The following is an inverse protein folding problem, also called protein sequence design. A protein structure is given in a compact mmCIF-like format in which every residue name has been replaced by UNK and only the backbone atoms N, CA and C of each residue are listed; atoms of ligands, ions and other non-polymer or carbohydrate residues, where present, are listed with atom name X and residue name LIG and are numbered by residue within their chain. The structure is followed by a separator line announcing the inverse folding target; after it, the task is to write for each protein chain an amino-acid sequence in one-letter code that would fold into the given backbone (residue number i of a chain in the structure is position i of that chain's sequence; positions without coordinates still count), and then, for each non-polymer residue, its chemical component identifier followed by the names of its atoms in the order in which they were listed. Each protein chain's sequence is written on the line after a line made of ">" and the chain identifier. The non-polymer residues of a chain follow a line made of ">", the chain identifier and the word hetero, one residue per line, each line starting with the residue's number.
data_IF_683347393424
#
_entry.id   IF_683347393424
#
_cell.length_a   1.000
_cell.length_b   1.000
_cell.length_c   1.000
_cell.angle_alpha   90.00
_cell.angle_beta   90.00
_cell.angle_gamma   90.00
#
_symmetry.space_group_name_H-M   'P 1'
#
loop_
_entity.id
_entity.type
_entity.pdbx_description
1 polymer ?
#
# COMPACT_ATOMS: atom_id res chain seq x y z
N UNK A 1 -20.68 19.80 -31.72
CA UNK A 1 -19.87 18.81 -30.87
C UNK A 1 -19.38 19.48 -29.74
N UNK A 2 -19.82 19.43 -28.96
CA UNK A 2 -19.05 19.88 -27.40
C UNK A 2 -18.52 18.84 -26.90
N UNK A 3 -17.43 18.81 -26.89
CA UNK A 3 -16.17 17.84 -26.27
C UNK A 3 -16.66 17.74 -24.49
N UNK A 4 -17.01 16.94 -23.81
CA UNK A 4 -16.96 16.45 -22.81
C UNK A 4 -15.71 16.87 -22.06
N UNK A 5 -15.18 17.83 -21.44
CA UNK A 5 -13.87 17.58 -20.88
C UNK A 5 -14.49 16.95 -19.41
N UNK A 6 -13.71 15.37 -19.86
CA UNK A 6 -13.50 14.65 -19.03
C UNK A 6 -12.69 15.15 -17.42
N UNK A 7 -14.07 15.50 -16.26
CA UNK A 7 -13.36 15.96 -15.25
C UNK A 7 -12.33 15.49 -14.24
N UNK A 8 -11.37 14.65 -15.00
CA UNK A 8 -10.41 13.81 -14.42
C UNK A 8 -9.10 13.82 -15.48
N UNK A 9 -9.54 14.82 -16.26
CA UNK A 9 -8.50 15.25 -17.04
C UNK A 9 -7.48 16.28 -15.77
N UNK A 10 -6.72 15.39 -15.55
CA UNK A 10 -5.79 15.91 -14.15
C UNK A 10 -5.14 14.97 -13.34
N UNK A 11 -6.27 14.34 -12.88
CA UNK A 11 -6.11 13.67 -11.53
C UNK A 11 -5.80 12.08 -11.92
N UNK A 12 -4.05 12.09 -11.34
CA UNK A 12 -3.63 10.70 -11.67
C UNK A 12 -5.10 9.89 -10.63
N UNK A 13 -5.06 8.86 -11.54
CA UNK A 13 -5.84 7.51 -10.93
C UNK A 13 -5.40 6.00 -11.09
N UNK A 14 -3.71 5.86 -11.11
CA UNK A 14 -3.18 4.79 -11.42
C UNK A 14 -4.09 4.12 -12.28
N UNK A 15 -4.35 4.69 -13.82
CA UNK A 15 -4.42 3.57 -14.60
C UNK A 15 -3.60 3.57 -16.12
N UNK A 16 -3.35 2.76 -16.48
CA UNK A 16 -2.24 2.15 -17.70
C UNK A 16 -1.49 3.85 -18.76
N UNK A 17 -2.40 4.80 -19.08
CA UNK A 17 -2.40 6.26 -19.61
C UNK A 17 -0.68 7.14 -18.79
N UNK A 18 -1.13 6.80 -17.62
CA UNK A 18 -0.41 7.75 -16.45
C UNK A 18 1.52 6.92 -16.54
N UNK A 19 1.10 5.72 -17.10
CA UNK A 19 2.55 5.51 -17.20
C UNK A 19 3.13 5.26 -18.31
N UNK A 20 2.80 5.60 -19.56
CA UNK A 20 3.25 5.81 -20.69
C UNK A 20 4.28 6.54 -21.18
N UNK A 21 5.03 7.89 -20.52
CA UNK A 21 6.27 8.51 -20.12
C UNK A 21 7.09 7.60 -19.77
N UNK A 22 6.66 7.00 -18.74
CA UNK A 22 7.98 6.30 -17.73
C UNK A 22 9.03 5.35 -18.41
N UNK A 23 10.16 5.61 -18.57
CA UNK A 23 11.05 4.95 -19.50
C UNK A 23 11.57 3.78 -18.29
N UNK A 24 11.84 3.49 -17.07
CA UNK A 24 11.89 2.50 -16.15
C UNK A 24 11.09 1.12 -16.48
N UNK A 25 11.55 0.25 -15.58
CA UNK A 25 10.65 -0.96 -15.66
C UNK A 25 9.42 -0.78 -14.86
N UNK A 26 8.43 -1.62 -15.12
CA UNK A 26 7.34 -1.39 -14.63
C UNK A 26 6.53 -2.68 -14.52
N UNK A 27 5.99 -2.44 -13.57
CA UNK A 27 5.69 -4.36 -12.89
C UNK A 27 4.39 -4.31 -12.29
N UNK A 28 3.66 -5.10 -12.62
CA UNK A 28 2.58 -5.35 -11.72
C UNK A 28 2.60 -5.66 -10.47
N UNK A 29 2.18 -5.21 -9.41
CA UNK A 29 2.32 -6.23 -7.88
C UNK A 29 2.66 -7.64 -7.49
N UNK A 30 1.18 -8.33 -8.74
CA UNK A 30 1.49 -9.66 -8.96
C UNK A 30 2.93 -10.49 -9.44
N UNK A 31 3.35 -9.77 -9.86
CA UNK A 31 5.16 -10.24 -10.88
C UNK A 31 6.12 -9.74 -10.07
N UNK A 32 6.13 -9.46 -8.33
CA UNK A 32 7.15 -9.02 -7.48
C UNK A 32 7.85 -10.28 -6.93
N UNK A 33 7.83 -11.51 -7.09
CA UNK A 33 8.54 -12.49 -7.30
C UNK A 33 10.04 -12.75 -7.79
N UNK A 34 9.91 -12.55 -9.17
CA UNK A 34 10.91 -12.39 -10.31
C UNK A 34 11.60 -11.48 -10.95
N UNK A 35 11.88 -10.21 -9.97
CA UNK A 35 12.57 -9.37 -10.11
C UNK A 35 13.56 -9.19 -9.13
N UNK A 36 14.73 -8.67 -9.83
CA UNK A 36 16.19 -8.40 -8.59
C UNK A 36 15.86 -6.81 -8.11
N UNK A 37 16.13 -6.60 -7.16
CA UNK A 37 15.70 -5.13 -6.20
C UNK A 37 16.92 -4.64 -6.33
N UNK A 38 18.16 -5.58 -6.30
CA UNK A 38 19.78 -4.85 -5.90
C UNK A 38 20.08 -3.36 -5.97
N UNK A 39 20.22 -2.60 -5.22
CA UNK A 39 20.96 -1.16 -5.73
C UNK A 39 19.37 -0.06 -6.16
N UNK A 40 18.43 -0.66 -6.51
CA UNK A 40 17.42 -0.19 -6.91
C UNK A 40 16.18 0.94 -5.93
N UNK A 41 16.00 2.41 -6.96
CA UNK A 41 15.05 3.38 -6.11
C UNK A 41 13.78 2.48 -6.91
N UNK A 42 12.98 2.35 -6.25
CA UNK A 42 11.39 1.59 -5.75
C UNK A 42 10.61 3.03 -5.61
N UNK A 43 9.74 2.85 -6.75
CA UNK A 43 8.37 3.55 -6.39
C UNK A 43 6.82 2.39 -5.86
N UNK A 44 6.35 2.53 -5.45
CA UNK A 44 5.35 1.22 -5.36
C UNK A 44 3.67 2.70 -4.98
N UNK A 45 3.33 2.06 -6.36
CA UNK A 45 1.68 3.30 -6.20
C UNK A 45 0.78 2.19 -6.51
N UNK A 46 -0.34 2.88 -4.80
CA UNK A 46 -1.11 1.89 -4.19
C UNK A 46 -1.01 0.81 -3.47
N UNK A 47 -1.84 -0.07 -2.89
CA UNK A 47 -1.90 -1.08 -1.55
C UNK A 47 -2.27 -2.21 -1.71
N UNK A 48 -2.30 -3.14 -2.17
CA UNK A 48 -2.60 -4.50 -2.14
C UNK A 48 -2.05 -5.35 -1.48
N UNK A 49 -3.03 -6.31 -1.49
CA UNK A 49 -2.25 -7.90 -0.63
C UNK A 49 -0.98 -8.52 -1.40
N UNK A 50 -0.21 -8.24 -2.23
CA UNK A 50 0.78 -8.51 -2.85
C UNK A 50 1.47 -7.57 -2.04
N UNK A 51 1.70 -6.58 -2.46
CA UNK A 51 2.47 -5.31 -2.25
C UNK A 51 2.75 -5.58 -0.57
N UNK A 52 1.81 -5.37 -0.10
CA UNK A 52 2.23 -5.37 2.05
C UNK A 52 2.91 -7.04 2.26
N UNK A 53 2.53 -7.80 1.63
CA UNK A 53 3.28 -9.07 1.98
C UNK A 53 4.39 -8.88 1.62
N UNK A 54 5.16 -8.44 0.74
CA UNK A 54 6.08 -8.43 0.09
C UNK A 54 7.61 -7.13 0.07
N UNK A 55 6.73 -6.20 0.65
CA UNK A 55 7.31 -4.82 1.10
C UNK A 55 8.62 -4.98 1.88
N UNK A 56 8.61 -6.07 2.99
CA UNK A 56 9.83 -6.44 3.97
C UNK A 56 10.75 -6.85 2.80
N UNK A 57 10.36 -7.52 2.23
CA UNK A 57 12.23 -8.27 1.41
C UNK A 57 12.22 -7.12 0.16
N UNK A 58 11.32 -6.55 -0.59
CA UNK A 58 11.86 -5.31 -1.06
C UNK A 58 12.33 -4.09 -0.29
N UNK A 59 12.22 -4.01 0.43
CA UNK A 59 12.99 -3.25 1.70
C UNK A 59 14.45 -3.60 1.97
N UNK A 60 14.65 -5.05 2.14
CA UNK A 60 15.73 -5.45 2.64
C UNK A 60 16.69 -5.36 1.57
N UNK A 61 16.58 -5.39 0.12
CA UNK A 61 17.25 -5.44 -0.87
C UNK A 61 17.53 -4.42 -1.74
N UNK A 62 16.18 -3.19 -1.84
CA UNK A 62 16.36 -1.99 -2.32
C UNK A 62 17.14 -0.93 -1.60
N UNK A 63 17.74 -0.19 -2.52
CA UNK A 63 18.41 1.31 -2.19
C UNK A 63 17.52 1.81 -1.48
N UNK A 64 16.00 2.53 -1.86
CA UNK A 64 15.38 3.39 -1.24
C UNK A 64 14.12 2.62 -2.22
N UNK A 65 13.19 3.17 -0.86
CA UNK A 65 12.15 2.19 -1.37
C UNK A 65 10.34 3.50 -0.82
N UNK A 66 9.93 4.05 -1.90
CA UNK A 66 8.92 5.10 -1.81
C UNK A 66 7.25 4.22 -1.83
N UNK A 67 6.56 4.23 -0.89
CA UNK A 67 5.23 3.98 -1.25
C UNK A 67 4.40 5.30 -0.73
N UNK A 68 4.09 5.23 -2.33
CA UNK A 68 2.71 6.20 -2.70
C UNK A 68 0.90 5.65 -2.02
N UNK A 69 0.72 6.13 -1.15
CA UNK A 69 -0.54 5.80 -0.75
C UNK A 69 -1.00 7.05 -0.22
N UNK A 70 -2.23 7.45 -0.48
CA UNK A 70 -3.24 7.98 -0.15
C UNK A 70 -4.43 8.09 1.02
N UNK A 71 -4.42 6.36 0.90
CA UNK A 71 -5.72 5.77 1.80
C UNK A 71 -5.23 4.78 2.51
N UNK A 72 -5.06 4.94 3.57
CA UNK A 72 -4.96 3.82 4.24
C UNK A 72 -5.73 2.57 4.09
N UNK A 73 -5.02 1.43 4.05
CA UNK A 73 -5.98 -0.15 4.52
C UNK A 73 -5.84 -0.36 5.94
N UNK A 74 -6.43 -1.07 6.13
CA UNK A 74 -6.74 -1.80 7.32
C UNK A 74 -5.73 -3.22 7.45
N UNK A 75 -4.84 -3.16 7.84
CA UNK A 75 -3.52 -4.36 8.01
C UNK A 75 -4.23 -5.07 9.18
N UNK A 76 -4.88 -6.71 9.35
CA UNK A 76 -4.09 -7.52 9.74
C UNK A 76 -2.81 -8.38 10.29
N UNK A 77 -2.63 -8.95 11.66
CA UNK A 77 -1.61 -10.07 11.50
C UNK A 77 -1.49 -10.90 10.41
N UNK A 78 -0.79 -11.05 9.97
CA UNK A 78 -0.81 -12.55 8.87
C UNK A 78 -0.76 -13.61 9.55
N UNK A 79 -0.27 -13.51 10.60
CA UNK A 79 0.26 -15.07 11.10
C UNK A 79 -1.19 -15.49 12.14
N UNK A 80 -1.23 -16.68 11.14
CA UNK A 80 -2.72 -17.00 11.35
C UNK A 80 -2.77 -17.88 13.03
N UNK A 81 -1.81 -17.96 13.68
CA UNK A 81 -1.60 -18.84 14.77
C UNK A 81 -2.41 -18.17 16.12
N UNK A 82 -2.54 -17.03 15.83
CA UNK A 82 -2.65 -15.87 17.07
C UNK A 82 -4.36 -16.03 16.75
N UNK A 83 -4.76 -15.97 15.82
CA UNK A 83 -5.86 -15.76 15.22
C UNK A 83 -6.31 -16.54 15.25
N UNK A 84 -6.03 -17.65 14.56
CA UNK A 84 -6.83 -18.93 14.70
C UNK A 84 -7.10 -19.79 16.31
N UNK A 85 -6.05 -19.03 17.03
CA UNK A 85 -6.42 -19.76 18.38
C UNK A 85 -7.44 -19.09 19.22
N UNK A 86 -7.25 -17.73 18.86
CA UNK A 86 -8.63 -17.23 19.58
C UNK A 86 -10.05 -17.42 18.67
N UNK A 87 -10.00 -17.63 17.69
CA UNK A 87 -11.30 -17.70 16.74
C UNK A 87 -11.88 -19.31 16.67
N UNK A 88 -10.44 -20.56 17.43
CA UNK A 88 -11.09 -21.92 17.45
C UNK A 88 -11.31 -21.98 18.60
N UNK A 89 -11.18 -20.84 19.93
CA UNK A 89 -11.94 -20.83 20.72
C UNK A 89 -13.39 -21.63 20.84
N UNK A 90 -14.11 -22.10 21.90
CA UNK A 90 -15.22 -23.16 21.44
C UNK A 90 -16.39 -21.74 21.49
N UNK A 91 -16.40 -20.45 22.26
CA UNK A 91 -17.13 -19.38 22.59
C UNK A 91 -17.00 -18.89 21.43
N UNK A 92 -15.92 -18.64 20.28
CA UNK A 92 -15.87 -17.83 19.50
C UNK A 92 -15.88 -18.62 17.98
N UNK A 93 -15.78 -20.10 18.16
CA UNK A 93 -16.16 -20.82 16.79
C UNK A 93 -17.82 -21.09 16.92
N UNK A 94 -18.52 -21.24 17.75
CA UNK A 94 -19.97 -21.16 17.51
C UNK A 94 -20.53 -19.85 17.10
N UNK A 95 -19.78 -18.63 17.41
CA UNK A 95 -20.51 -17.04 17.18
C UNK A 95 -19.78 -16.75 16.24
N UNK A 96 -19.11 -17.15 15.04
CA UNK A 96 -18.67 -16.74 13.92
C UNK A 96 -18.83 -15.07 13.45
N UNK A 97 -20.43 -15.07 14.16
CA UNK A 97 -21.36 -14.08 13.93
C UNK A 97 -20.52 -12.57 14.18
N UNK A 98 -20.05 -12.73 15.53
CA UNK A 98 -19.04 -11.41 16.16
C UNK A 98 -17.92 -11.23 15.38
N UNK A 99 -17.42 -11.67 14.66
CA UNK A 99 -16.03 -11.55 14.09
C UNK A 99 -16.75 -10.40 12.98
N UNK A 100 -17.80 -9.39 12.88
CA UNK A 100 -18.47 -8.30 12.01
C UNK A 100 -16.85 -7.51 11.53
N UNK A 101 -17.30 -6.47 10.69
CA UNK A 101 -16.12 -5.28 10.23
C UNK A 101 -15.12 -4.65 11.60
N UNK A 102 -16.53 -4.47 12.88
CA UNK A 102 -15.60 -3.19 13.38
C UNK A 102 -15.27 -4.31 14.60
N UNK A 103 -15.00 -5.66 14.99
CA UNK A 103 -14.38 -6.12 15.78
C UNK A 103 -12.52 -6.45 14.26
N UNK A 104 -12.68 -6.64 13.39
CA UNK A 104 -11.76 -6.02 12.09
C UNK A 104 -10.78 -5.11 12.45
N UNK A 105 -11.82 -4.06 12.17
CA UNK A 105 -11.26 -2.55 12.10
C UNK A 105 -10.64 -2.59 13.73
N UNK A 106 -11.17 -2.87 14.68
CA UNK A 106 -10.70 -2.28 16.16
C UNK A 106 -9.33 -3.67 16.11
N UNK A 107 -8.95 -4.03 15.91
CA UNK A 107 -8.01 -5.75 16.11
C UNK A 107 -6.88 -4.79 14.78
N UNK A 108 -6.95 -4.02 13.92
CA UNK A 108 -6.22 -3.62 13.21
C UNK A 108 -5.65 -2.49 13.54
N UNK A 109 -5.96 -1.60 14.41
CA UNK A 109 -6.07 -0.44 15.02
C UNK A 109 -5.27 -0.55 15.91
N UNK A 110 -5.78 -2.02 16.87
CA UNK A 110 -4.66 -2.14 18.02
C UNK A 110 -3.49 -2.54 17.93
N UNK A 111 -3.21 -3.69 16.20
CA UNK A 111 -2.34 -3.96 15.88
C UNK A 111 -1.28 -2.95 15.16
N UNK A 112 -1.52 -1.83 14.65
CA UNK A 112 -1.29 -0.62 14.14
C UNK A 112 -0.24 0.00 14.89
N UNK A 113 -1.05 0.37 15.94
CA UNK A 113 -0.70 0.92 17.36
C UNK A 113 0.60 0.13 18.17
N UNK A 114 0.30 -1.52 18.01
CA UNK A 114 1.12 -2.13 18.99
C UNK A 114 2.70 -2.21 17.41
N UNK A 115 2.61 -2.32 16.66
CA UNK A 115 3.67 -2.29 15.71
C UNK A 115 4.47 -0.47 15.79
N UNK A 116 3.40 0.36 14.97
CA UNK A 116 4.23 2.07 14.83
C UNK A 116 4.58 2.70 16.24
N UNK A 117 5.72 2.91 16.63
CA UNK A 117 5.77 3.44 18.09
C UNK A 117 5.66 5.20 17.19
N UNK A 118 6.03 5.55 15.94
CA UNK A 118 5.91 6.87 15.93
C UNK A 118 4.83 7.49 15.71
N UNK A 119 3.86 8.47 16.52
CA UNK A 119 2.70 9.10 16.31
C UNK A 119 2.45 9.69 14.88
N UNK A 120 3.44 10.51 14.40
CA UNK A 120 3.13 11.07 13.16
C UNK A 120 3.13 9.69 12.12
N UNK A 121 3.58 8.63 12.02
CA UNK A 121 3.23 7.80 11.33
C UNK A 121 1.89 6.94 11.10
N UNK A 122 1.58 7.18 12.62
CA UNK A 122 0.42 6.12 12.92
C UNK A 122 -0.49 7.01 12.93
N UNK A 123 -0.37 8.26 12.74
CA UNK A 123 -1.77 8.85 12.16
C UNK A 123 -1.89 8.68 10.54
N UNK A 124 -0.85 8.61 9.57
CA UNK A 124 -0.72 8.62 8.11
C UNK A 124 -1.60 7.50 8.08
N UNK A 125 -1.19 6.44 8.69
CA UNK A 125 -1.40 4.85 8.37
C UNK A 125 -2.81 4.66 8.77
N UNK A 126 -3.08 5.59 9.69
CA UNK A 126 -4.82 5.07 10.68
C UNK A 126 -5.81 5.32 9.36
N UNK A 127 -6.44 4.30 9.13
CA UNK A 127 -7.69 3.81 8.18
C UNK A 127 -9.33 5.07 8.42
N UNK A 128 -9.87 5.39 7.73
CA UNK A 128 -11.19 5.71 8.38
C UNK A 128 -12.20 5.09 8.46
N UNK A 129 -12.19 4.95 9.79
CA UNK A 129 -13.23 3.65 10.52
C UNK A 129 -14.62 3.94 10.02
N UNK A 130 -15.49 5.15 9.68
CA UNK A 130 -16.22 5.27 8.80
C UNK A 130 -16.45 4.75 7.36
N UNK A 131 -15.99 4.83 6.51
CA UNK A 131 -15.91 4.25 5.66
C UNK A 131 -16.59 3.09 5.24
N UNK A 132 -17.05 2.85 4.19
CA UNK A 132 -18.11 1.76 3.65
C UNK A 132 -17.97 0.91 3.41
N UNK A 133 -16.75 0.72 2.01
CA UNK A 133 -15.61 -0.29 1.70
C UNK A 133 -14.96 0.09 2.82
N UNK A 134 -14.35 -0.95 3.21
CA UNK A 134 -13.23 -1.01 4.13
C UNK A 134 -12.55 -2.51 3.54
N UNK A 135 -10.92 -2.20 2.95
CA UNK A 135 -10.04 -3.33 2.44
C UNK A 135 -9.48 -3.74 3.79
N UNK A 136 -9.26 -5.34 3.88
CA UNK A 136 -8.75 -5.57 5.17
C UNK A 136 -7.33 -6.62 4.34
N UNK A 137 -6.25 -5.96 4.31
CA UNK A 137 -4.92 -6.81 4.11
C UNK A 137 -4.09 -7.49 5.00
N UNK A 138 -3.86 -8.25 4.83
CA UNK A 138 -2.69 -9.54 5.63
C UNK A 138 -1.39 -9.28 5.61
N UNK A 139 -0.45 -9.14 7.01
CA UNK A 139 1.31 -8.85 6.93
C UNK A 139 1.06 -8.22 7.94
N UNK A 140 2.41 -9.49 8.88
CA UNK A 140 2.97 -9.14 9.93
C UNK A 140 4.29 -8.57 9.83
N UNK A 141 4.76 -7.97 8.93
CA UNK A 141 5.90 -7.25 8.60
C UNK A 141 5.85 -5.76 7.84
N UNK A 142 4.32 -5.89 7.63
CA UNK A 142 4.66 -4.37 6.65
C UNK A 142 4.54 -3.08 7.81
N UNK A 143 4.11 -2.80 8.92
CA UNK A 143 4.29 -1.56 9.84
C UNK A 143 6.03 -1.72 10.03
N UNK A 144 6.55 -2.52 10.20
CA UNK A 144 8.22 -2.81 10.53
C UNK A 144 8.72 -2.06 9.25
N UNK A 145 8.17 -3.11 7.79
CA UNK A 145 9.05 -2.68 6.55
C UNK A 145 8.93 -0.84 6.83
N UNK A 146 7.80 -0.21 6.86
CA UNK A 146 7.62 1.03 6.61
C UNK A 146 8.22 2.03 7.31
N UNK A 147 8.79 1.71 8.35
CA UNK A 147 9.53 2.28 9.74
C UNK A 147 11.22 1.75 9.39
N UNK A 148 11.44 1.02 8.21
CA UNK A 148 13.05 1.23 8.03
C UNK A 148 13.38 2.60 7.51
N UNK A 149 15.14 2.81 7.47
CA UNK A 149 15.26 3.96 7.31
C UNK A 149 15.44 3.75 5.47
N UNK A 150 15.60 3.45 5.14
CA UNK A 150 15.66 3.68 3.55
C UNK A 150 13.97 3.27 2.74
N UNK A 151 13.13 3.36 3.75
CA UNK A 151 11.71 3.45 3.03
C UNK A 151 10.47 4.31 3.69
N UNK A 152 10.30 5.04 2.93
CA UNK A 152 9.56 6.36 3.03
C UNK A 152 8.02 6.28 2.88
N UNK A 153 7.14 6.65 3.46
CA UNK A 153 5.72 6.40 3.15
C UNK A 153 4.96 8.26 2.42
N UNK A 154 5.12 8.05 1.11
CA UNK A 154 4.36 9.38 0.67
C UNK A 154 3.03 9.54 0.72
N UNK A 155 2.40 10.48 1.50
CA UNK A 155 1.21 10.81 1.21
C UNK A 155 0.21 11.64 0.24
N UNK A 156 1.10 12.41 -0.17
CA UNK A 156 0.73 13.18 -1.22
C UNK A 156 0.37 12.86 -2.79
N UNK A 157 -0.77 13.31 -3.37
CA UNK A 157 -1.13 12.63 -4.49
C UNK A 157 0.33 13.08 -5.70
N UNK A 158 0.20 12.49 -6.76
CA UNK A 158 0.71 12.59 -7.67
C UNK A 158 0.08 13.13 -8.78
N UNK A 159 1.32 14.11 -9.17
CA UNK A 159 0.93 14.93 -10.52
C UNK A 159 0.84 13.86 -11.38
N UNK A 160 2.37 13.42 -11.85
CA UNK A 160 2.47 12.95 -13.35
C UNK A 160 3.68 12.17 -13.23
N UNK A 161 3.61 11.35 -13.72
CA UNK A 161 4.87 10.16 -14.00
C UNK A 161 5.85 11.07 -15.69
N UNK A 162 7.11 11.61 -15.23
CA UNK A 162 7.83 11.43 -15.95
C UNK A 162 8.55 10.63 -16.24
N UNK A 163 9.69 10.61 -17.49
CA UNK A 163 10.47 9.42 -18.02
C UNK A 163 11.21 9.07 -16.56
N UNK A 164 11.68 9.35 -15.76
CA UNK A 164 12.13 8.45 -14.43
C UNK A 164 11.95 9.18 -13.15
N UNK A 165 10.59 9.52 -13.34
CA UNK A 165 10.86 10.73 -12.08
C UNK A 165 9.44 10.64 -11.77
N UNK A 166 8.87 10.31 -10.30
CA UNK A 166 7.47 10.68 -10.03
C UNK A 166 7.13 12.29 -9.65
N UNK A 167 6.32 13.15 -10.11
CA UNK A 167 6.22 14.47 -9.22
C UNK A 167 4.63 13.92 -8.20
N UNK A 168 4.86 14.71 -7.64
CA UNK A 168 3.89 14.70 -6.52
C UNK A 168 3.46 16.46 -6.33
N UNK A 169 1.98 16.78 -5.96
CA UNK A 169 1.65 17.83 -5.84
C UNK A 169 2.74 18.92 -4.87
N UNK A 170 3.23 18.60 -3.77
CA UNK A 170 3.85 19.38 -2.89
C UNK A 170 5.19 19.51 -3.86
N UNK A 171 5.47 19.38 -4.93
CA UNK A 171 6.17 19.73 -5.85
C UNK A 171 7.94 19.27 -6.01
N UNK A 172 7.77 17.74 -4.63
CA UNK A 172 8.84 17.02 -4.46
C UNK A 172 9.05 16.19 -5.95
N UNK A 173 9.94 15.91 -6.09
CA UNK A 173 10.98 14.90 -7.25
C UNK A 173 11.04 13.73 -6.75
N UNK A 174 10.63 12.62 -7.01
CA UNK A 174 11.58 11.15 -6.56
C UNK A 174 11.93 10.71 -7.92
N UNK A 175 13.02 10.60 -7.66
CA UNK A 175 13.67 9.83 -8.78
C UNK A 175 13.60 8.17 -8.89
N UNK A 176 13.03 7.01 -9.56
CA UNK A 176 12.78 5.94 -9.23
C UNK A 176 12.98 5.31 -10.46
N UNK A 177 14.01 4.00 -10.37
CA UNK A 177 14.52 3.15 -11.45
C UNK A 177 12.90 1.77 -11.64
N UNK A 178 12.31 1.71 -10.49
CA UNK A 178 11.41 0.57 -10.71
C UNK A 178 9.86 1.07 -10.42
N UNK A 179 8.66 0.91 -10.87
CA UNK A 179 7.17 1.35 -10.56
C UNK A 179 6.96 0.04 -10.27
N UNK A 180 6.43 -0.16 -9.03
CA UNK A 180 5.41 -0.95 -9.24
C UNK A 180 4.14 -0.83 -8.74
N UNK A 181 2.89 -1.05 -9.64
CA UNK A 181 1.57 -0.61 -9.67
C UNK A 181 0.66 -1.93 -9.26
N UNK A 182 -0.96 -1.20 -9.20
CA UNK A 182 -1.87 -2.13 -8.54
C UNK A 182 -2.68 -2.23 -9.17
N UNK A 183 -3.05 -1.27 -10.41
CA UNK A 183 -3.97 -1.68 -11.19
C UNK A 183 -4.24 -2.94 -12.34
N UNK A 184 -5.51 -3.57 -12.42
CA UNK A 184 -5.40 -4.19 -13.41
C UNK A 184 -5.63 -4.11 -14.76
N UNK A 185 -4.42 -4.62 -15.53
CA UNK A 185 -4.66 -4.30 -17.15
C UNK A 185 -6.05 -4.68 -17.16
N UNK A 186 -6.64 -4.24 -18.07
CA UNK A 186 -7.94 -4.99 -18.72
C UNK A 186 -7.17 -5.63 -19.58
N UNK A 187 -7.46 -7.10 -20.03
CA UNK A 187 -6.68 -7.69 -21.57
C UNK A 187 -8.22 -7.50 -22.32
#
# INVERSE_FOLDING_TARGET
>A
MSTKQDPHAGIFENRPEHFQQFTGIKVPSSELLELDYADKDIAIIGTDQFTVSQLDKISQHARSVKVFQINPAFVLPGSDRILQRIINHPLIGKNRRLFNNRIKSLLSLRFLENQVQNLWLRRQLTPNLASSRKIYLKSDHYYTALQRENCQLITWPILKISENTIHCINSEQHPVDIIIHTYLAEK
#
